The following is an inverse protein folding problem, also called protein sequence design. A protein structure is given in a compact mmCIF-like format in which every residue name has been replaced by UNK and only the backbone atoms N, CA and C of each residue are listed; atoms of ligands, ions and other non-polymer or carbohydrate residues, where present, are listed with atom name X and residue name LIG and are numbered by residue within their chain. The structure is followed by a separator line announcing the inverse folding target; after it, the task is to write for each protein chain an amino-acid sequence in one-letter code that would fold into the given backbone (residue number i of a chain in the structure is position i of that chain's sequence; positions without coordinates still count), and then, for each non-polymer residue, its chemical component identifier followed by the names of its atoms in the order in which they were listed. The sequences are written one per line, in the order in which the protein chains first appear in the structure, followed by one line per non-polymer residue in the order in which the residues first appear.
data_IF_368141551241
#
_entry.id   IF_368141551241
#
_cell.length_a   1.000
_cell.length_b   1.000
_cell.length_c   1.000
_cell.angle_alpha   90.00
_cell.angle_beta   90.00
_cell.angle_gamma   90.00
#
_symmetry.space_group_name_H-M   'P 1'
#
loop_
_entity.id
_entity.type
_entity.pdbx_description
1 polymer ?
#
# COMPACT_ATOMS: atom_id res chain seq x y z
N UNK A 1 26.15 1.63 -102.82
CA UNK A 1 24.72 0.65 -102.71
C UNK A 1 24.95 -0.61 -101.15
N UNK A 2 23.71 -0.77 -100.26
CA UNK A 2 23.73 -1.63 -99.32
C UNK A 2 24.92 -0.79 -98.07
N UNK A 3 24.00 -1.10 -96.88
CA UNK A 3 22.66 -1.01 -95.99
C UNK A 3 23.10 -0.66 -94.90
N UNK A 4 21.93 0.23 -94.65
CA UNK A 4 22.03 0.85 -93.23
C UNK A 4 21.38 0.64 -91.96
N UNK A 5 21.84 -0.49 -91.23
CA UNK A 5 21.48 -1.07 -90.20
C UNK A 5 20.61 0.39 -89.20
N UNK A 6 19.41 0.06 -88.72
CA UNK A 6 18.61 0.71 -87.63
C UNK A 6 19.42 -0.38 -86.10
N UNK A 7 20.34 0.86 -85.73
CA UNK A 7 20.55 0.84 -84.01
C UNK A 7 19.21 0.92 -83.24
N UNK A 8 18.46 0.10 -82.68
CA UNK A 8 17.30 -0.07 -82.23
C UNK A 8 17.53 0.09 -80.67
N UNK A 9 17.61 1.43 -79.64
CA UNK A 9 18.18 1.75 -78.56
C UNK A 9 17.16 1.19 -77.57
N UNK A 10 17.61 0.32 -77.22
CA UNK A 10 16.45 -0.60 -75.93
C UNK A 10 16.45 0.62 -74.67
N UNK A 11 15.43 1.27 -74.44
CA UNK A 11 15.22 1.98 -73.40
C UNK A 11 15.00 1.10 -71.85
N UNK A 12 16.06 1.60 -71.21
CA UNK A 12 15.89 0.66 -69.81
C UNK A 12 14.82 1.31 -68.98
N UNK A 13 13.49 1.21 -69.00
CA UNK A 13 12.54 2.17 -67.79
C UNK A 13 12.93 1.34 -66.55
N UNK A 14 13.86 2.11 -65.77
CA UNK A 14 13.93 1.81 -64.30
C UNK A 14 12.53 2.17 -63.18
N UNK A 15 12.39 1.19 -63.46
CA UNK A 15 11.04 1.07 -62.62
C UNK A 15 11.29 1.56 -60.97
N UNK A 16 11.18 2.94 -61.00
CA UNK A 16 11.49 3.27 -59.64
C UNK A 16 10.03 2.69 -58.52
N UNK A 17 10.55 1.49 -57.50
CA UNK A 17 9.97 0.86 -56.51
C UNK A 17 9.71 1.96 -55.60
N UNK A 18 8.29 2.71 -54.71
CA UNK A 18 8.48 3.42 -54.17
C UNK A 18 8.79 2.53 -53.04
N UNK A 19 9.79 3.59 -52.25
CA UNK A 19 10.53 2.91 -50.81
C UNK A 19 9.16 3.02 -50.25
N UNK A 20 9.38 1.71 -49.37
CA UNK A 20 8.43 1.21 -48.25
C UNK A 20 8.62 2.73 -47.52
N UNK A 21 7.31 3.99 -46.92
CA UNK A 21 7.86 4.84 -46.05
C UNK A 21 8.45 4.18 -44.81
N UNK A 22 9.48 4.25 -43.78
CA UNK A 22 9.92 3.79 -43.23
C UNK A 22 8.75 3.93 -41.93
N UNK A 23 8.13 2.89 -41.37
CA UNK A 23 6.88 3.45 -40.19
C UNK A 23 7.66 4.19 -39.29
N UNK A 24 6.62 5.27 -39.27
CA UNK A 24 6.99 6.46 -37.97
C UNK A 24 7.70 5.87 -36.64
N UNK A 25 8.79 6.05 -36.25
CA UNK A 25 9.68 5.32 -35.25
C UNK A 25 8.92 6.18 -34.24
N UNK A 26 8.52 4.29 -33.20
CA UNK A 26 7.93 5.05 -31.72
C UNK A 26 8.21 6.19 -31.10
N UNK A 27 6.95 6.43 -30.41
CA UNK A 27 7.69 7.61 -29.84
C UNK A 27 7.94 6.90 -28.37
N UNK A 28 7.72 5.80 -27.80
CA UNK A 28 8.54 5.42 -26.60
C UNK A 28 10.08 5.14 -26.36
N UNK A 29 10.63 4.88 -25.33
CA UNK A 29 12.06 4.80 -24.90
C UNK A 29 12.23 3.50 -25.10
N UNK A 30 13.45 3.51 -24.60
CA UNK A 30 14.11 1.79 -24.72
C UNK A 30 13.34 1.13 -23.17
N UNK A 31 13.16 1.63 -22.63
CA UNK A 31 12.67 0.47 -21.23
C UNK A 31 11.33 0.17 -21.25
N UNK A 32 10.40 0.81 -22.11
CA UNK A 32 9.28 1.05 -22.98
C UNK A 32 9.24 -0.46 -23.92
N UNK A 33 10.23 -0.41 -25.10
CA UNK A 33 10.29 -1.39 -26.13
C UNK A 33 11.31 -2.51 -25.25
N UNK A 34 11.83 -2.76 -24.22
CA UNK A 34 12.19 -3.67 -23.38
C UNK A 34 11.37 -4.39 -22.70
N UNK A 35 10.25 -3.70 -22.70
CA UNK A 35 8.90 -4.66 -21.77
C UNK A 35 7.89 -5.19 -22.49
N UNK A 36 7.78 -4.83 -24.15
CA UNK A 36 7.17 -4.81 -25.22
C UNK A 36 7.80 -6.54 -25.71
N UNK A 37 9.25 -6.66 -25.52
CA UNK A 37 9.40 -7.61 -25.83
C UNK A 37 9.31 -9.07 -24.36
N UNK A 38 8.88 -8.45 -23.76
CA UNK A 38 8.78 -9.31 -22.55
C UNK A 38 6.81 -9.60 -22.43
N UNK A 39 6.11 -9.13 -23.22
CA UNK A 39 4.70 -9.04 -23.40
C UNK A 39 4.50 -10.49 -23.93
N UNK A 40 5.18 -10.74 -25.32
CA UNK A 40 5.01 -12.10 -26.22
C UNK A 40 3.78 -11.68 -26.81
N UNK A 41 3.14 -12.77 -27.11
CA UNK A 41 1.74 -12.69 -27.59
C UNK A 41 1.10 -11.51 -27.44
N UNK A 42 0.98 -10.86 -26.08
CA UNK A 42 0.08 -9.67 -25.55
C UNK A 42 0.54 -7.80 -25.77
N UNK A 43 2.00 -8.32 -26.67
CA UNK A 43 2.77 -7.10 -27.32
C UNK A 43 1.48 -6.36 -28.38
N UNK A 44 0.99 -6.91 -29.11
CA UNK A 44 -0.45 -6.04 -29.46
C UNK A 44 -1.26 -5.27 -28.67
N UNK A 45 -1.54 -5.47 -27.59
CA UNK A 45 -1.94 -4.81 -26.51
C UNK A 45 -1.35 -3.78 -25.77
N UNK A 46 -0.45 -3.75 -25.23
CA UNK A 46 0.67 -3.35 -25.45
C UNK A 46 0.65 -1.66 -25.91
N UNK A 47 1.04 -2.01 -27.42
CA UNK A 47 1.51 -1.37 -28.46
C UNK A 47 0.03 -0.17 -28.78
N UNK A 48 -1.61 -0.91 -28.46
CA UNK A 48 -2.60 0.00 -28.92
C UNK A 48 -2.51 0.49 -27.88
N UNK A 49 -2.63 0.18 -26.50
CA UNK A 49 -2.41 1.01 -25.39
C UNK A 49 -1.67 2.52 -25.30
N UNK A 50 -0.43 2.41 -25.76
CA UNK A 50 0.72 3.19 -26.40
C UNK A 50 0.28 4.70 -27.30
N UNK A 51 -0.55 3.51 -28.45
CA UNK A 51 -1.09 4.14 -29.27
C UNK A 51 -2.19 5.26 -29.16
N UNK A 52 -3.46 4.16 -29.00
CA UNK A 52 -4.69 4.81 -28.40
C UNK A 52 -4.38 5.98 -27.42
N UNK A 53 -3.41 5.83 -26.43
CA UNK A 53 -3.71 6.99 -24.94
C UNK A 53 -3.67 8.25 -25.64
N UNK A 54 -4.32 9.55 -25.36
CA UNK A 54 -4.12 10.67 -25.51
C UNK A 54 -2.84 11.12 -25.04
N UNK A 55 -2.10 12.16 -26.01
CA UNK A 55 -0.89 12.71 -26.13
C UNK A 55 -0.34 12.95 -24.60
N UNK A 56 -1.46 13.88 -23.80
CA UNK A 56 -0.63 14.31 -22.35
C UNK A 56 -1.01 13.12 -21.39
N UNK A 57 -1.37 12.23 -21.79
CA UNK A 57 -1.16 11.14 -21.06
C UNK A 57 -0.17 9.97 -21.06
N UNK A 58 0.68 9.98 -22.36
CA UNK A 58 1.85 9.52 -23.22
C UNK A 58 2.57 8.70 -21.91
N UNK A 59 3.40 9.95 -21.43
CA UNK A 59 3.89 9.61 -20.10
C UNK A 59 3.41 8.64 -19.07
N UNK A 60 2.69 8.69 -18.70
CA UNK A 60 1.69 7.71 -17.31
C UNK A 60 1.37 6.48 -18.15
N UNK A 61 1.43 6.10 -19.63
CA UNK A 61 1.08 4.51 -20.14
C UNK A 61 2.59 4.10 -20.75
N UNK A 62 3.13 4.88 -20.82
CA UNK A 62 4.75 4.62 -20.91
C UNK A 62 5.34 3.99 -19.55
N UNK A 63 5.41 5.39 -18.47
CA UNK A 63 5.97 4.32 -17.35
C UNK A 63 5.10 3.30 -16.95
N UNK A 64 3.71 3.08 -16.75
CA UNK A 64 2.79 1.60 -16.58
C UNK A 64 3.47 0.57 -17.39
N UNK A 65 3.93 0.73 -18.95
CA UNK A 65 4.63 -0.52 -19.44
C UNK A 65 5.88 -1.26 -18.84
N UNK A 66 6.82 0.23 -19.15
CA UNK A 66 8.04 0.47 -18.65
C UNK A 66 8.42 -0.54 -17.55
N UNK A 67 7.05 -0.64 -16.27
CA UNK A 67 7.58 -0.63 -14.98
C UNK A 67 6.86 -2.18 -14.41
N UNK A 68 5.45 -2.35 -15.30
CA UNK A 68 4.49 -3.24 -15.06
C UNK A 68 5.26 -4.86 -15.17
N UNK A 69 5.13 -5.86 -14.00
CA UNK A 69 5.48 -7.15 -13.97
C UNK A 69 5.19 -7.89 -14.70
N UNK A 70 5.74 -8.46 -15.21
CA UNK A 70 6.13 -9.65 -15.90
C UNK A 70 4.59 -10.22 -16.25
N UNK A 71 3.99 -10.96 -15.45
CA UNK A 71 2.48 -11.22 -15.46
C UNK A 71 1.38 -10.62 -16.15
N UNK A 72 1.53 -9.08 -16.24
CA UNK A 72 1.04 -7.99 -16.21
C UNK A 72 1.18 -7.61 -17.80
N UNK A 73 2.67 -7.60 -18.12
CA UNK A 73 2.41 -7.36 -19.47
C UNK A 73 2.63 -8.65 -20.86
N UNK A 74 2.33 -9.99 -20.34
CA UNK A 74 1.49 -11.29 -20.73
C UNK A 74 -0.25 -10.84 -20.73
N UNK A 75 -0.46 -10.52 -19.64
CA UNK A 75 -2.34 -10.65 -20.00
C UNK A 75 -2.88 -9.43 -20.05
N UNK A 76 -2.56 -8.30 -18.91
CA UNK A 76 -3.46 -7.20 -18.86
C UNK A 76 -3.53 -6.39 -20.73
N UNK A 77 -4.90 -5.83 -20.84
CA UNK A 77 -5.50 -5.66 -22.16
C UNK A 77 -5.03 -4.17 -22.02
N UNK A 78 -5.43 -3.66 -23.06
CA UNK A 78 -5.26 -1.87 -23.39
C UNK A 78 -6.57 -1.07 -22.83
N UNK A 79 -7.47 -2.05 -23.16
CA UNK A 79 -8.67 -1.26 -22.61
C UNK A 79 -8.80 -1.23 -20.65
N UNK A 80 -7.90 -2.22 -20.53
CA UNK A 80 -8.02 -2.00 -18.47
C UNK A 80 -6.71 -0.86 -18.62
N UNK A 81 -5.59 -0.78 -19.04
CA UNK A 81 -4.50 0.33 -19.41
C UNK A 81 -5.25 1.61 -19.62
N UNK A 82 -5.99 1.76 -20.73
CA UNK A 82 -6.25 3.23 -21.13
C UNK A 82 -7.35 3.66 -20.32
N UNK A 83 -8.50 2.91 -19.18
CA UNK A 83 -9.54 3.04 -18.46
C UNK A 83 -8.83 3.42 -17.11
N UNK A 84 -8.05 3.16 -16.60
CA UNK A 84 -7.35 3.23 -15.44
C UNK A 84 -6.54 4.13 -15.71
N UNK A 85 -5.42 4.52 -16.56
CA UNK A 85 -4.55 6.03 -17.28
C UNK A 85 -5.42 7.29 -16.95
N UNK A 86 -7.02 6.77 -18.08
CA UNK A 86 -7.82 7.86 -17.98
C UNK A 86 -8.63 8.78 -16.69
N UNK A 87 -8.87 7.72 -15.62
CA UNK A 87 -9.33 7.79 -14.84
C UNK A 87 -8.05 8.45 -13.78
N UNK A 88 -7.02 8.04 -13.71
CA UNK A 88 -6.05 8.49 -12.91
C UNK A 88 -5.91 10.01 -13.03
N UNK A 89 -5.71 10.59 -14.34
CA UNK A 89 -5.79 12.18 -14.58
C UNK A 89 -6.69 12.78 -14.62
N UNK A 90 -8.01 12.13 -15.41
CA UNK A 90 -9.15 12.55 -14.59
C UNK A 90 -9.10 12.87 -12.79
N UNK A 91 -9.08 12.14 -12.13
CA UNK A 91 -8.72 12.56 -10.82
C UNK A 91 -7.78 13.60 -10.44
N UNK A 92 -6.58 13.48 -11.11
CA UNK A 92 -5.62 14.42 -11.07
C UNK A 92 -5.80 15.83 -11.29
N UNK A 93 -6.96 15.94 -12.66
CA UNK A 93 -7.33 16.91 -13.19
C UNK A 93 -8.34 17.84 -11.96
N UNK A 94 -9.57 16.86 -11.69
CA UNK A 94 -10.13 17.33 -10.97
C UNK A 94 -10.27 17.97 -9.49
N UNK A 95 -9.47 17.11 -8.89
CA UNK A 95 -9.21 17.34 -7.45
C UNK A 95 -8.05 18.15 -7.05
N UNK A 96 -8.44 19.18 -5.65
CA UNK A 96 -8.11 20.51 -6.08
C UNK A 96 -6.35 20.28 -5.75
N UNK A 97 -6.05 18.74 -4.89
CA UNK A 97 -4.71 18.58 -4.62
C UNK A 97 -3.69 18.68 -6.08
N UNK A 98 -4.15 17.82 -6.86
CA UNK A 98 -3.89 16.96 -8.07
C UNK A 98 -2.40 17.93 -8.35
N UNK A 99 -3.19 19.00 -8.58
CA UNK A 99 -2.02 19.84 -9.67
C UNK A 99 -0.28 20.21 -8.69
N UNK A 100 -0.87 20.01 -7.33
CA UNK A 100 0.38 20.07 -6.77
C UNK A 100 0.83 19.03 -6.23
N UNK A 101 0.43 17.65 -7.19
CA UNK A 101 1.44 16.41 -7.32
C UNK A 101 2.81 16.75 -7.71
N UNK A 102 3.97 16.41 -7.33
CA UNK A 102 4.56 15.99 -8.49
C UNK A 102 4.71 14.98 -9.93
N UNK A 103 5.46 15.17 -10.80
CA UNK A 103 5.07 14.30 -11.79
C UNK A 103 5.23 12.77 -11.51
N UNK A 104 6.66 12.62 -11.08
CA UNK A 104 7.39 11.55 -10.48
C UNK A 104 6.36 10.95 -9.39
N UNK A 105 5.79 11.43 -8.54
CA UNK A 105 4.98 10.81 -7.58
C UNK A 105 3.60 10.73 -7.80
N UNK A 106 3.22 11.11 -8.85
CA UNK A 106 1.83 11.16 -9.58
C UNK A 106 2.37 9.81 -10.29
N UNK A 107 3.04 9.26 -10.75
CA UNK A 107 3.80 7.86 -11.65
C UNK A 107 3.70 6.74 -11.20
N UNK A 108 4.09 6.95 -9.67
CA UNK A 108 4.62 5.85 -9.18
C UNK A 108 3.42 5.68 -7.80
N UNK A 109 2.58 6.38 -7.07
CA UNK A 109 1.81 6.39 -6.41
C UNK A 109 0.39 7.11 -6.42
N UNK A 110 0.22 7.16 -7.65
CA UNK A 110 -1.76 7.30 -8.36
C UNK A 110 -1.67 6.38 -9.20
N UNK A 111 -0.64 6.62 -10.19
CA UNK A 111 -1.16 5.86 -11.11
C UNK A 111 -1.18 4.77 -11.32
N UNK A 112 -0.32 3.87 -10.82
CA UNK A 112 -0.62 2.23 -10.53
C UNK A 112 -2.00 1.67 -9.91
N UNK A 113 -2.34 0.47 -10.78
CA UNK A 113 -3.68 -0.02 -10.49
C UNK A 113 -3.93 -1.34 -9.78
N UNK A 114 -2.37 -1.29 -9.38
CA UNK A 114 -1.93 -2.33 -8.14
C UNK A 114 -0.91 -2.16 -6.91
N UNK A 115 -0.92 -2.50 -6.27
CA UNK A 115 0.28 -1.88 -4.71
C UNK A 115 1.38 -3.21 -4.72
N UNK A 116 0.62 -4.63 -4.75
CA UNK A 116 1.48 -5.63 -4.61
C UNK A 116 1.23 -6.57 -5.72
N UNK A 117 0.82 -7.59 -5.33
CA UNK A 117 0.79 -8.98 -5.91
C UNK A 117 -0.45 -9.65 -5.67
N UNK A 118 -1.49 -8.50 -5.29
CA UNK A 118 -3.09 -8.57 -5.55
C UNK A 118 -3.89 -8.77 -7.08
N UNK A 119 -4.83 -9.72 -7.03
CA UNK A 119 -5.45 -9.75 -7.87
C UNK A 119 -5.50 -8.44 -8.97
N UNK A 120 -5.95 -8.37 -10.11
CA UNK A 120 -6.03 -6.91 -10.94
C UNK A 120 -7.63 -6.99 -10.78
N UNK A 121 -7.78 -6.16 -10.38
CA UNK A 121 -9.55 -5.24 -10.35
C UNK A 121 -9.10 -3.94 -11.39
N UNK A 122 -10.34 -3.73 -11.79
CA UNK A 122 -10.80 -2.10 -12.95
C UNK A 122 -11.08 -1.26 -11.26
N UNK A 123 -10.73 -1.55 -9.90
CA UNK A 123 -11.19 -0.57 -9.04
C UNK A 123 -11.61 0.65 -8.87
N UNK A 124 -10.91 1.21 -9.89
CA UNK A 124 -10.64 2.89 -9.97
C UNK A 124 -11.78 3.71 -9.93
N UNK A 125 -12.89 3.39 -10.95
CA UNK A 125 -14.31 3.46 -11.27
C UNK A 125 -15.51 3.71 -10.35
N UNK A 126 -15.22 2.57 -9.70
CA UNK A 126 -16.10 2.30 -8.81
C UNK A 126 -15.37 3.21 -7.46
N UNK A 127 -14.16 3.70 -6.99
CA UNK A 127 -13.74 3.84 -6.17
C UNK A 127 -13.81 5.69 -6.05
N UNK A 128 -13.72 6.34 -7.24
CA UNK A 128 -13.83 7.58 -7.80
C UNK A 128 -15.08 7.92 -7.06
N UNK A 129 -16.09 7.10 -8.08
CA UNK A 129 -17.53 7.40 -7.46
C UNK A 129 -17.77 7.39 -6.00
N UNK A 130 -17.38 6.58 -5.13
CA UNK A 130 -17.72 6.37 -3.94
C UNK A 130 -16.99 7.32 -3.41
N UNK A 131 -15.57 7.97 -3.43
CA UNK A 131 -14.63 8.60 -2.28
C UNK A 131 -14.98 10.33 -3.52
N UNK A 132 -15.26 10.93 -4.11
CA UNK A 132 -15.23 11.90 -4.44
C UNK A 132 -16.31 12.78 -3.60
N UNK A 133 -17.44 11.97 -3.37
CA UNK A 133 -18.67 12.76 -2.53
C UNK A 133 -18.12 12.88 -1.08
N UNK A 134 -17.38 11.56 -0.84
CA UNK A 134 -17.06 11.96 0.76
C UNK A 134 -15.69 13.07 1.04
N UNK A 135 -14.93 13.27 0.05
CA UNK A 135 -14.05 14.37 0.32
C UNK A 135 -14.21 15.76 0.11
N UNK A 136 -15.07 16.11 -0.74
CA UNK A 136 -15.98 17.45 -1.30
C UNK A 136 -15.01 18.13 -0.97
N UNK A 137 -15.75 18.05 1.06
CA UNK A 137 -15.46 19.26 1.63
C UNK A 137 -13.64 19.77 2.32
N UNK A 138 -13.21 18.52 2.11
CA UNK A 138 -11.75 18.29 2.21
C UNK A 138 -10.79 19.69 1.60
N UNK A 139 -9.81 20.18 1.98
CA UNK A 139 -8.82 21.25 1.65
C UNK A 139 -7.71 20.62 1.37
N UNK A 140 -7.51 19.61 2.01
CA UNK A 140 -5.73 18.95 2.11
C UNK A 140 -6.06 18.03 1.78
N UNK A 141 -4.87 16.89 1.07
CA UNK A 141 -4.67 15.29 0.87
C UNK A 141 -4.76 14.81 2.26
N UNK A 142 -4.55 14.73 3.72
CA UNK A 142 -4.40 14.51 4.57
C UNK A 142 -5.67 14.65 5.33
N UNK A 143 -6.35 15.50 5.09
CA UNK A 143 -7.94 15.63 5.71
C UNK A 143 -8.88 14.90 5.18
N UNK A 144 -8.57 14.55 3.95
CA UNK A 144 -9.37 13.52 2.80
C UNK A 144 -8.95 12.11 3.26
N UNK A 145 -7.73 11.65 3.45
CA UNK A 145 -7.61 10.77 4.05
C UNK A 145 -7.97 10.33 5.02
N UNK A 146 -7.94 11.61 6.40
CA UNK A 146 -8.67 11.01 7.64
C UNK A 146 -10.10 10.76 7.21
N UNK A 147 -11.07 10.98 6.72
CA UNK A 147 -12.13 11.09 6.14
C UNK A 147 -12.84 9.55 5.62
N UNK A 148 -11.82 9.52 4.33
CA UNK A 148 -11.97 8.23 3.69
C UNK A 148 -11.55 6.74 4.81
N UNK A 149 -10.57 6.99 5.72
CA UNK A 149 -10.29 6.10 6.88
C UNK A 149 -11.20 5.89 7.85
N UNK A 150 -12.42 7.20 8.30
CA UNK A 150 -12.92 7.41 9.26
C UNK A 150 -14.42 6.82 8.75
N UNK A 151 -14.72 6.91 7.49
CA UNK A 151 -16.06 6.36 6.82
C UNK A 151 -15.88 5.02 5.97
N UNK A 152 -15.05 4.95 5.12
CA UNK A 152 -14.97 3.74 3.87
C UNK A 152 -15.37 2.79 4.22
N UNK A 153 -14.67 2.12 5.43
CA UNK A 153 -14.49 0.89 5.78
C UNK A 153 -15.86 0.30 6.48
N UNK A 154 -16.76 1.49 6.90
CA UNK A 154 -18.40 1.48 7.38
C UNK A 154 -19.15 1.19 6.00
N UNK A 155 -19.02 1.93 5.27
CA UNK A 155 -19.62 2.30 3.55
C UNK A 155 -19.20 0.53 3.14
N UNK A 156 -18.19 0.23 2.88
CA UNK A 156 -18.31 -1.13 2.26
C UNK A 156 -18.12 -2.88 3.31
N UNK A 157 -18.81 -2.40 4.38
CA UNK A 157 -19.26 -3.12 5.29
C UNK A 157 -17.43 -4.25 5.42
N UNK A 158 -16.36 -3.62 5.39
CA UNK A 158 -15.08 -4.22 5.86
C UNK A 158 -14.12 -4.01 7.02
N UNK A 159 -13.70 -4.93 7.53
CA UNK A 159 -13.00 -5.03 8.58
C UNK A 159 -11.89 -5.97 8.96
N UNK A 160 -11.06 -5.84 9.86
CA UNK A 160 -9.98 -6.50 9.93
C UNK A 160 -10.49 -7.78 10.46
N UNK A 161 -10.01 -8.84 9.83
CA UNK A 161 -9.96 -10.45 10.02
C UNK A 161 -8.71 -11.30 10.14
N UNK A 162 -8.59 -12.43 10.46
CA UNK A 162 -7.72 -13.27 10.19
C UNK A 162 -8.27 -14.23 9.46
N UNK A 163 -9.95 -14.67 9.23
CA UNK A 163 -10.53 -15.35 8.64
C UNK A 163 -11.08 -15.02 7.23
N UNK A 164 -9.76 -14.20 6.70
CA UNK A 164 -9.77 -13.87 4.86
C UNK A 164 -9.10 -15.18 4.28
N UNK A 165 -9.47 -14.91 3.08
CA UNK A 165 -9.00 -16.29 1.97
C UNK A 165 -7.36 -15.64 1.67
N UNK A 166 -6.98 -14.49 1.66
CA UNK A 166 -5.60 -14.50 1.75
C UNK A 166 -5.07 -12.80 2.00
N UNK A 167 -4.04 -12.93 2.49
CA UNK A 167 -3.30 -11.37 2.85
C UNK A 167 -3.49 -10.48 1.96
N UNK A 168 -2.91 -10.81 0.66
CA UNK A 168 -3.48 -10.18 -0.40
C UNK A 168 -4.35 -10.03 -1.20
N UNK A 169 -5.50 -10.07 -0.40
CA UNK A 169 -6.59 -9.68 -1.02
C UNK A 169 -6.91 -8.40 -1.98
N UNK A 170 -7.41 -8.62 -3.03
CA UNK A 170 -7.64 -7.34 -4.19
C UNK A 170 -9.08 -6.43 -3.49
N UNK A 171 -9.61 -5.31 -4.04
CA UNK A 171 -10.31 -4.34 -3.17
C UNK A 171 -11.64 -5.14 -3.34
N UNK A 172 -11.83 -6.28 -4.76
CA UNK A 172 -12.92 -7.06 -5.00
C UNK A 172 -13.23 -8.11 -3.78
N UNK A 173 -12.40 -8.98 -3.57
CA UNK A 173 -12.16 -9.88 -3.02
C UNK A 173 -12.49 -9.90 -1.51
N UNK A 174 -11.92 -8.63 -1.01
CA UNK A 174 -11.88 -7.94 0.39
C UNK A 174 -13.42 -7.61 0.33
N UNK A 175 -14.08 -6.67 -0.30
CA UNK A 175 -15.51 -6.45 0.17
C UNK A 175 -16.36 -7.80 -0.14
N UNK A 176 -16.09 -8.39 -1.11
CA UNK A 176 -17.14 -9.55 -1.27
C UNK A 176 -17.11 -10.38 0.30
N UNK A 177 -15.64 -10.53 0.68
CA UNK A 177 -15.94 -11.28 2.22
C UNK A 177 -15.73 -10.50 3.54
N UNK A 178 -16.16 -9.13 3.23
CA UNK A 178 -16.29 -8.34 4.46
C UNK A 178 -14.90 -8.71 5.52
N UNK A 179 -14.13 -8.83 5.10
CA UNK A 179 -13.04 -9.53 6.01
C UNK A 179 -11.61 -9.00 5.09
N UNK A 180 -10.74 -8.27 5.86
CA UNK A 180 -9.22 -8.20 5.01
C UNK A 180 -8.45 -8.50 6.02
N UNK A 181 -7.15 -8.73 5.51
CA UNK A 181 -6.18 -8.86 6.65
C UNK A 181 -5.19 -6.77 6.84
N UNK A 182 -4.30 -6.72 7.41
CA UNK A 182 -3.62 -5.38 7.25
C UNK A 182 -3.25 -5.33 6.07
N UNK A 183 -2.94 -5.73 5.54
CA UNK A 183 -2.10 -5.34 3.84
C UNK A 183 -3.37 -5.91 2.92
N UNK A 184 -4.58 -6.49 3.09
CA UNK A 184 -5.90 -5.96 2.32
C UNK A 184 -6.80 -4.86 2.53
N UNK A 185 -6.32 -4.53 3.56
CA UNK A 185 -7.34 -3.05 4.60
C UNK A 185 -6.43 -1.59 3.97
N UNK A 186 -4.83 -1.95 3.77
CA UNK A 186 -4.12 -1.11 3.30
C UNK A 186 -4.18 -0.72 1.62
N UNK A 187 -4.16 -2.06 0.97
CA UNK A 187 -4.63 -2.12 -0.51
C UNK A 187 -6.04 -1.34 -0.62
N UNK A 188 -7.18 -1.64 -0.41
CA UNK A 188 -8.40 -0.88 -0.16
C UNK A 188 -8.34 0.83 0.33
N UNK A 189 -7.55 1.12 1.30
CA UNK A 189 -7.11 2.33 1.46
C UNK A 189 -6.44 3.20 0.57
N UNK A 190 -5.31 2.74 0.17
CA UNK A 190 -4.30 3.48 -0.80
C UNK A 190 -5.29 3.27 -2.36
N UNK A 191 -5.97 2.40 -2.72
CA UNK A 191 -6.71 2.23 -3.98
C UNK A 191 -7.73 3.65 -3.84
N UNK A 192 -8.67 3.64 -2.66
CA UNK A 192 -9.28 5.01 -2.22
C UNK A 192 -8.76 6.20 -2.54
N UNK A 193 -7.34 6.15 -1.83
CA UNK A 193 -6.96 7.43 -1.65
C UNK A 193 -5.95 7.84 -3.34
N UNK A 194 -5.77 6.83 -3.88
CA UNK A 194 -5.51 6.68 -5.60
C UNK A 194 -6.82 7.44 -6.28
N UNK A 195 -8.20 7.06 -6.18
CA UNK A 195 -9.26 6.98 -6.69
C UNK A 195 -8.88 8.37 -7.17
N UNK A 196 -9.00 9.11 -5.72
CA UNK A 196 -8.87 10.76 -5.71
C UNK A 196 -7.91 11.53 -5.51
N UNK A 197 -7.12 11.24 -6.37
CA UNK A 197 -5.35 11.64 -6.78
C UNK A 197 -4.54 11.64 -5.49
N UNK A 198 -4.75 11.24 -4.43
CA UNK A 198 -3.96 11.22 -3.65
C UNK A 198 -2.53 10.11 -3.79
N UNK A 199 -1.66 10.83 -3.52
CA UNK A 199 -0.51 9.77 -3.65
C UNK A 199 -0.29 9.00 -2.38
N UNK A 200 -0.60 7.52 -2.87
CA UNK A 200 -0.36 6.69 -1.52
C UNK A 200 0.39 5.50 -1.63
N UNK A 201 1.05 4.53 -1.06
CA UNK A 201 1.56 3.65 -1.07
C UNK A 201 1.95 2.70 0.21
N UNK A 202 1.79 1.23 0.05
CA UNK A 202 2.06 0.36 1.27
C UNK A 202 3.28 0.75 1.60
N UNK A 203 3.46 0.11 3.09
CA UNK A 203 4.66 0.17 4.12
C UNK A 203 3.88 -0.70 4.79
N UNK A 204 5.29 -1.31 5.11
CA UNK A 204 5.07 -2.90 5.81
C UNK A 204 6.63 -3.47 6.50
N UNK A 205 6.43 -3.43 7.50
CA UNK A 205 7.54 -4.88 8.39
C UNK A 205 7.38 -6.45 8.32
N UNK A 206 8.22 -7.34 7.69
CA UNK A 206 7.95 -8.42 7.56
C UNK A 206 8.15 -9.04 9.02
N UNK A 207 8.39 -8.58 9.94
CA UNK A 207 8.70 -9.23 11.06
C UNK A 207 9.37 -8.19 12.15
N UNK A 208 8.56 -7.35 13.31
CA UNK A 208 9.10 -5.99 14.65
C UNK A 208 10.09 -6.59 15.05
N UNK A 209 10.83 -6.11 15.26
CA UNK A 209 12.48 -6.57 16.07
C UNK A 209 11.69 -7.44 17.81
N UNK A 210 11.04 -7.51 17.73
CA UNK A 210 10.08 -8.29 18.80
C UNK A 210 9.84 -9.76 18.95
N UNK A 211 9.65 -9.85 17.35
CA UNK A 211 9.35 -10.81 16.72
C UNK A 211 7.85 -11.13 16.74
N UNK A 212 7.14 -10.13 17.60
CA UNK A 212 5.82 -10.36 17.79
C UNK A 212 4.68 -10.86 16.21
N UNK A 213 5.28 -10.47 15.17
CA UNK A 213 4.37 -10.30 13.60
C UNK A 213 4.74 -9.64 12.47
N UNK A 214 4.28 -9.83 11.21
CA UNK A 214 4.30 -8.29 10.47
C UNK A 214 3.22 -7.37 10.97
N UNK A 215 3.41 -6.25 9.73
CA UNK A 215 2.30 -5.49 9.75
C UNK A 215 2.04 -4.46 8.68
N UNK A 216 1.42 -4.35 8.28
CA UNK A 216 1.16 -3.06 6.70
C UNK A 216 0.38 -1.95 6.77
N UNK A 217 0.55 -0.74 6.85
CA UNK A 217 -0.02 0.67 6.70
C UNK A 217 -0.11 1.24 5.53
N UNK A 218 -0.58 2.60 5.63
CA UNK A 218 -0.54 3.65 4.24
C UNK A 218 0.45 4.59 4.75
N UNK A 219 1.43 4.79 3.62
CA UNK A 219 2.03 6.20 3.45
C UNK A 219 1.28 7.37 2.58
N UNK A 220 0.59 8.34 2.85
CA UNK A 220 0.24 9.35 2.01
C UNK A 220 1.18 10.30 2.02
N UNK A 221 0.76 11.24 0.70
CA UNK A 221 1.84 12.25 0.51
C UNK A 221 0.93 13.47 0.21
N UNK A 222 1.97 14.37 1.21
CA UNK A 222 1.35 16.06 1.27
C UNK A 222 2.51 16.84 1.33
N UNK A 223 3.29 17.02 0.44
CA UNK A 223 4.98 17.67 0.71
C UNK A 223 5.77 17.21 1.81
N UNK A 224 5.58 15.92 1.92
CA UNK A 224 6.03 15.03 2.66
C UNK A 224 5.44 13.59 2.60
N UNK A 225 6.05 12.28 3.52
CA UNK A 225 5.31 11.44 3.44
C UNK A 225 4.81 11.63 4.90
N UNK A 226 3.61 11.00 5.02
CA UNK A 226 2.78 10.81 6.51
C UNK A 226 2.43 9.18 6.24
N UNK A 227 2.36 8.77 7.57
CA UNK A 227 1.94 7.59 7.88
C UNK A 227 0.09 7.16 8.00
N UNK A 228 -0.48 6.15 8.11
CA UNK A 228 -1.83 5.69 9.09
C UNK A 228 -2.08 4.66 8.73
N UNK A 229 -3.01 4.12 10.00
CA UNK A 229 -2.95 2.45 9.95
C UNK A 229 -4.35 2.32 9.12
N UNK A 230 -4.60 1.37 7.96
CA UNK A 230 -6.16 1.16 7.50
C UNK A 230 -7.55 0.47 8.32
N UNK A 231 -8.11 1.34 8.04
CA UNK A 231 -9.59 1.10 9.34
C UNK A 231 -8.76 1.33 10.67
N UNK A 232 -8.16 2.41 10.73
CA UNK A 232 -7.72 2.94 12.17
C UNK A 232 -7.51 4.07 12.32
N UNK A 233 -8.39 5.09 11.96
CA UNK A 233 -8.33 6.22 11.82
C UNK A 233 -8.10 6.95 13.23
N UNK A 234 -6.99 7.95 13.47
CA UNK A 234 -6.72 8.95 14.16
C UNK A 234 -7.26 9.81 14.38
N UNK A 235 -8.22 10.41 15.42
CA UNK A 235 -8.90 11.82 15.68
C UNK A 235 -7.79 12.68 15.18
N UNK A 236 -6.68 12.52 16.10
CA UNK A 236 -5.60 13.90 15.40
C UNK A 236 -4.73 14.21 14.97
N UNK A 237 -4.69 13.25 13.47
CA UNK A 237 -4.21 13.29 12.10
C UNK A 237 -3.35 12.10 11.82
N UNK A 238 -2.45 12.17 11.24
CA UNK A 238 -1.71 11.12 10.56
C UNK A 238 -0.43 11.27 11.22
N UNK A 239 0.38 9.95 11.12
CA UNK A 239 1.62 9.55 11.67
C UNK A 239 1.40 9.67 13.18
N UNK A 240 0.42 8.67 13.49
CA UNK A 240 -0.20 8.26 14.47
C UNK A 240 -0.63 6.53 14.19
N UNK A 241 -0.76 5.43 15.30
CA UNK A 241 -0.87 4.51 15.44
C UNK A 241 0.02 3.23 16.55
N UNK A 242 -0.90 2.58 17.04
CA UNK A 242 -0.64 1.14 18.02
C UNK A 242 0.57 0.99 17.62
N UNK A 243 1.54 0.84 16.49
CA UNK A 243 2.67 0.47 16.01
C UNK A 243 4.32 1.58 15.89
N UNK A 244 3.80 2.67 15.96
CA UNK A 244 4.69 3.43 16.18
C UNK A 244 5.74 2.96 17.29
N UNK A 245 5.71 2.61 18.27
CA UNK A 245 6.65 2.43 19.18
C UNK A 245 7.42 1.14 18.78
N UNK A 246 6.96 -0.07 18.08
CA UNK A 246 7.35 -0.85 17.21
C UNK A 246 8.05 -0.29 16.12
N UNK A 247 7.84 0.19 15.42
CA UNK A 247 8.87 0.78 13.84
C UNK A 247 9.67 1.97 14.08
N UNK A 248 10.02 2.64 15.61
CA UNK A 248 10.65 3.08 16.28
C UNK A 248 12.00 2.48 16.02
N UNK A 249 11.74 1.12 16.93
CA UNK A 249 12.80 0.12 16.66
C UNK A 249 13.43 -0.95 15.85
N UNK A 250 12.79 -0.39 14.60
CA UNK A 250 13.09 -0.55 13.14
C UNK A 250 14.96 -0.98 12.79
N UNK A 251 15.22 -2.11 12.04
CA UNK A 251 16.74 -1.98 12.00
C UNK A 251 16.80 -2.32 10.95
N UNK A 252 17.50 -1.21 10.34
CA UNK A 252 17.49 -0.79 8.65
C UNK A 252 18.42 -2.18 7.96
N UNK A 253 19.67 -2.39 8.54
CA UNK A 253 20.07 -3.54 8.04
C UNK A 253 19.87 -5.04 8.35
N UNK A 254 18.62 -4.83 8.59
CA UNK A 254 17.78 -6.10 9.08
C UNK A 254 17.05 -6.76 7.87
N UNK A 255 17.18 -7.47 7.22
CA UNK A 255 16.07 -7.34 6.47
C UNK A 255 14.79 -7.34 6.85
N UNK A 256 14.38 -8.63 7.79
CA UNK A 256 13.24 -9.08 8.45
C UNK A 256 12.65 -7.74 9.63
N UNK A 257 13.53 -6.95 9.78
CA UNK A 257 13.12 -5.81 10.74
C UNK A 257 13.23 -4.48 10.28
N UNK A 258 13.87 -4.35 9.29
CA UNK A 258 13.22 -2.62 8.07
C UNK A 258 12.01 -2.83 7.94
N UNK A 259 11.83 -1.69 7.88
CA UNK A 259 10.56 -1.12 6.86
C UNK A 259 10.95 -0.63 5.44
N UNK A 260 9.91 -1.76 4.74
CA UNK A 260 9.72 -1.46 3.33
C UNK A 260 8.46 -0.46 3.19
N UNK A 261 8.51 0.53 1.70
CA UNK A 261 7.23 0.59 1.38
C UNK A 261 7.48 0.29 -0.43
N UNK A 262 6.27 0.01 -0.71
CA UNK A 262 5.85 -0.35 -2.23
C UNK A 262 6.18 0.31 -2.91
N UNK A 263 6.78 0.17 -4.37
CA UNK A 263 6.77 1.05 -5.50
C UNK A 263 6.62 0.41 -6.51
N UNK A 264 6.09 0.55 -7.60
CA UNK A 264 5.64 0.56 -8.79
C UNK A 264 6.93 0.58 -9.97
N UNK A 265 7.76 1.41 -9.38
CA UNK A 265 8.73 2.27 -10.06
C UNK A 265 9.79 0.96 -9.83
N UNK A 266 10.87 0.33 -11.20
CA UNK A 266 11.58 -0.89 -10.66
C UNK A 266 12.69 -0.13 -9.87
N UNK A 267 13.09 -1.03 -8.85
CA UNK A 267 14.20 -0.21 -7.70
C UNK A 267 15.14 -1.67 -7.66
N UNK A 268 16.09 -2.08 -6.63
CA UNK A 268 17.00 -3.18 -6.24
C UNK A 268 16.37 -3.63 -5.17
N UNK A 269 15.81 -3.27 -4.24
CA UNK A 269 14.88 -3.39 -3.34
C UNK A 269 13.66 -4.06 -3.16
N UNK A 270 13.20 -5.32 -2.88
CA UNK A 270 11.62 -5.67 -3.21
C UNK A 270 10.67 -5.31 -1.59
N UNK A 271 9.42 -5.17 -1.94
CA UNK A 271 8.59 -5.44 -0.64
C UNK A 271 8.70 -6.91 -0.20
N UNK A 272 8.90 -6.84 1.13
CA UNK A 272 8.71 -8.14 0.82
C UNK A 272 6.96 -9.16 1.31
N UNK A 273 6.84 -10.08 0.49
CA UNK A 273 5.57 -10.70 0.62
C UNK A 273 5.31 -11.45 1.64
N UNK A 274 5.01 -11.34 2.79
CA UNK A 274 5.14 -12.38 3.86
C UNK A 274 4.71 -13.64 3.62
N UNK A 275 3.47 -13.48 2.85
CA UNK A 275 3.08 -15.02 2.12
C UNK A 275 3.49 -15.67 1.13
N UNK A 276 4.20 -15.20 0.13
CA UNK A 276 5.26 -15.73 -0.65
C UNK A 276 6.62 -14.74 -0.80
N UNK A 277 7.45 -14.90 0.68
CA UNK A 277 8.82 -14.65 0.58
C UNK A 277 10.04 -15.01 -0.83
N UNK A 278 10.07 -15.98 -1.19
CA UNK A 278 10.55 -15.99 -2.29
C UNK A 278 10.02 -15.30 -3.87
N UNK A 279 9.18 -14.22 -3.73
CA UNK A 279 8.61 -13.74 -5.27
C UNK A 279 8.69 -11.87 -4.65
N UNK A 280 10.12 -11.73 -5.66
CA UNK A 280 10.63 -10.80 -5.32
C UNK A 280 10.47 -9.62 -6.33
N UNK A 281 9.07 -9.54 -7.26
CA UNK A 281 8.79 -9.07 -8.28
C UNK A 281 7.93 -7.90 -7.93
N UNK A 282 7.80 -7.41 -6.67
CA UNK A 282 7.62 -6.21 -5.84
C UNK A 282 8.45 -5.17 -5.49
N UNK A 283 8.46 -4.24 -5.89
CA UNK A 283 9.92 -2.79 -5.90
C UNK A 283 9.60 -2.35 -4.57
N UNK A 284 10.31 -2.17 -4.05
CA UNK A 284 10.13 -1.20 -2.60
C UNK A 284 11.42 -0.21 -2.81
N UNK A 285 11.37 0.95 -1.75
CA UNK A 285 12.18 1.44 -1.07
C UNK A 285 12.09 1.07 0.38
N UNK A 286 13.74 1.27 1.05
CA UNK A 286 13.57 1.14 2.59
C UNK A 286 14.22 2.25 3.21
N UNK A 287 12.26 2.62 3.78
CA UNK A 287 12.00 3.79 4.30
C UNK A 287 12.13 3.86 6.38
N UNK A 288 13.42 2.67 6.15
CA UNK A 288 13.26 2.68 7.84
C UNK A 288 13.53 3.95 8.72
N UNK A 289 14.50 4.72 8.59
CA UNK A 289 15.00 5.72 8.73
C UNK A 289 13.81 6.79 8.81
N UNK A 290 12.85 6.86 8.35
CA UNK A 290 11.39 7.48 8.49
C UNK A 290 11.13 6.99 9.77
N UNK A 291 10.93 5.86 10.28
CA UNK A 291 10.41 5.21 11.34
C UNK A 291 11.45 5.39 12.62
N UNK A 292 12.35 4.86 12.11
CA UNK A 292 13.62 4.16 13.69
C UNK A 292 13.67 5.66 13.85
N UNK A 293 14.19 5.52 15.23
CA UNK A 293 14.33 6.24 16.42
C UNK A 293 15.62 5.90 17.40
N UNK A 294 16.33 6.38 17.70
CA UNK A 294 17.35 6.25 18.81
C UNK A 294 16.52 5.67 20.03
N UNK A 295 16.42 4.80 20.36
CA UNK A 295 16.07 4.27 21.67
C UNK A 295 16.09 5.35 22.54
N UNK A 296 15.44 5.98 23.13
CA UNK A 296 15.55 6.56 24.78
C UNK A 296 15.78 5.48 25.56
N UNK A 297 16.68 6.16 26.79
CA UNK A 297 16.60 5.16 27.72
C UNK A 297 14.87 4.74 28.23
N UNK A 298 14.97 3.34 28.45
CA UNK A 298 13.83 3.30 28.94
C UNK A 298 13.80 3.61 30.30
N UNK A 299 12.46 3.90 30.36
CA UNK A 299 12.47 4.50 32.39
C UNK A 299 10.83 3.31 32.74
N UNK A 300 10.26 2.77 31.89
CA UNK A 300 9.17 2.31 31.98
C UNK A 300 9.35 0.79 31.72
N UNK A 301 8.62 -0.31 32.38
CA UNK A 301 7.90 -1.45 31.99
C UNK A 301 6.93 -1.31 31.32
N UNK A 302 6.76 -2.30 30.03
CA UNK A 302 5.51 -2.19 29.16
C UNK A 302 4.65 -3.12 29.50
N UNK A 303 3.43 -2.95 29.92
CA UNK A 303 2.46 -4.17 30.08
C UNK A 303 1.56 -4.22 29.20
N UNK A 304 1.26 -5.31 28.11
CA UNK A 304 0.64 -5.27 27.65
C UNK A 304 -0.80 -6.33 27.36
N UNK A 305 -1.95 -5.89 27.32
CA UNK A 305 -2.81 -6.50 28.10
C UNK A 305 -4.06 -7.42 26.71
N UNK A 306 -4.11 -8.58 26.44
CA UNK A 306 -5.47 -8.88 26.32
C UNK A 306 -6.22 -9.56 26.70
N UNK A 307 -7.64 -9.37 26.65
CA UNK A 307 -8.65 -10.13 26.52
C UNK A 307 -9.28 -10.94 25.86
N UNK A 308 -9.71 -11.71 26.34
CA UNK A 308 -10.59 -13.01 25.80
C UNK A 308 -11.73 -13.48 26.30
N UNK A 309 -12.89 -13.53 25.42
CA UNK A 309 -14.00 -14.64 26.05
C UNK A 309 -13.74 -15.90 26.00
N UNK A 310 -15.31 -16.33 26.57
CA UNK A 310 -15.29 -18.03 26.88
C UNK A 310 -14.95 -18.66 25.58
N UNK A 311 -15.16 -17.97 24.04
CA UNK A 311 -14.57 -19.06 23.20
C UNK A 311 -13.53 -18.02 22.42
N UNK A 312 -12.84 -18.31 23.44
CA UNK A 312 -10.99 -17.79 22.98
C UNK A 312 -10.77 -16.33 22.11
N UNK A 313 -12.31 -15.59 21.91
CA UNK A 313 -12.39 -14.16 20.94
C UNK A 313 -11.98 -13.37 21.93
N UNK A 314 -10.97 -12.18 21.02
CA UNK A 314 -10.30 -11.24 21.76
C UNK A 314 -11.86 -9.91 21.97
N UNK A 315 -12.03 -9.43 22.94
CA UNK A 315 -12.95 -8.33 23.40
C UNK A 315 -12.68 -7.37 23.82
N UNK A 316 -13.15 -6.26 23.45
CA UNK A 316 -12.95 -4.67 23.89
C UNK A 316 -13.47 -4.57 25.21
N UNK A 317 -12.88 -4.71 26.45
CA UNK A 317 -13.22 -4.72 27.56
C UNK A 317 -12.41 -3.54 28.62
N UNK A 318 -13.41 -2.70 29.28
CA UNK A 318 -12.38 -2.10 30.95
C UNK A 318 -11.45 -2.94 31.18
N UNK A 319 -10.02 -2.29 31.42
CA UNK A 319 -9.47 -2.71 31.98
C UNK A 319 -8.79 -1.69 33.07
N UNK A 320 -8.42 -2.01 34.54
CA UNK A 320 -8.02 -1.35 35.26
C UNK A 320 -6.72 -1.72 35.54
N UNK A 321 -5.23 -0.89 36.28
CA UNK A 321 -3.96 -1.60 36.39
C UNK A 321 -3.98 -1.11 38.06
N UNK A 322 -3.44 -1.79 38.87
CA UNK A 322 -3.71 -0.68 39.88
C UNK A 322 -2.13 -1.00 40.97
N UNK A 323 -1.48 -0.39 41.29
CA UNK A 323 -0.46 -1.07 42.12
C UNK A 323 -0.84 -1.85 43.32
N UNK A 324 -0.43 -2.79 43.53
CA UNK A 324 -0.71 -3.64 44.87
C UNK A 324 -0.09 -2.63 46.07
N UNK A 325 0.73 -1.87 46.19
CA UNK A 325 1.43 -0.92 46.86
C UNK A 325 0.93 0.10 47.41
N UNK A 326 -0.27 0.76 46.43
CA UNK A 326 -0.94 2.00 46.09
C UNK A 326 -1.89 1.75 45.29
N UNK A 327 -3.18 1.53 45.78
CA UNK A 327 -4.60 1.43 45.25
C UNK A 327 -4.63 2.99 44.57
N UNK A 328 -3.84 4.20 44.76
CA UNK A 328 -4.28 5.51 44.15
C UNK A 328 -3.79 5.52 43.09
N UNK A 329 -2.44 4.65 42.36
CA UNK A 329 -2.19 4.58 41.39
C UNK A 329 -2.66 3.15 40.35
N UNK A 330 -3.99 4.14 39.85
CA UNK A 330 -4.80 3.20 38.88
C UNK A 330 -4.39 3.95 37.43
N UNK A 331 -4.35 2.68 36.62
CA UNK A 331 -4.13 3.09 35.08
C UNK A 331 -5.22 2.53 34.42
N UNK A 332 -6.17 3.18 33.80
CA UNK A 332 -7.20 2.67 33.12
C UNK A 332 -7.19 2.46 31.85
N UNK A 333 -7.74 1.41 30.44
CA UNK A 333 -7.74 1.36 29.32
C UNK A 333 -8.85 0.21 28.47
N UNK A 334 -9.09 0.40 27.51
CA UNK A 334 -10.41 -0.05 26.69
C UNK A 334 -9.06 -1.40 25.81
N UNK A 335 -9.50 -2.83 26.28
CA UNK A 335 -9.03 -3.90 25.44
C UNK A 335 -9.02 -3.67 24.04
N UNK A 336 -8.89 -4.81 23.41
CA UNK A 336 -8.73 -4.70 21.53
C UNK A 336 -9.64 -5.89 21.41
N UNK A 337 -10.97 -5.73 20.73
CA UNK A 337 -11.64 -6.73 20.01
C UNK A 337 -10.87 -7.62 18.50
N UNK A 338 -12.09 -8.30 18.48
CA UNK A 338 -11.34 -9.07 17.03
C UNK A 338 -11.32 -8.00 15.59
N UNK A 339 -11.67 -6.91 15.59
CA UNK A 339 -11.62 -6.33 15.03
C UNK A 339 -10.26 -5.65 14.42
N UNK A 340 -9.20 -5.45 15.74
CA UNK A 340 -8.27 -4.56 15.14
C UNK A 340 -7.49 -5.46 15.23
N UNK A 341 -5.82 -5.27 14.59
CA UNK A 341 -5.00 -6.45 14.08
C UNK A 341 -4.08 -6.97 15.70
N UNK A 342 -3.68 -8.21 15.18
CA UNK A 342 -3.08 -8.97 15.92
C UNK A 342 -2.42 -8.81 16.98
N UNK A 343 -1.97 -7.47 16.51
CA UNK A 343 -0.91 -7.04 17.48
C UNK A 343 -1.10 -5.69 18.27
N UNK A 344 -2.05 -5.67 17.61
CA UNK A 344 -2.55 -3.92 18.80
C UNK A 344 -3.06 -4.59 19.80
N UNK A 345 -1.99 -4.39 20.63
CA UNK A 345 -2.89 -4.88 22.63
C UNK A 345 -2.74 -3.19 23.12
N UNK A 346 -3.91 -3.86 24.01
CA UNK A 346 -3.91 -2.44 25.25
C UNK A 346 -2.44 -2.18 25.87
N UNK A 347 -1.84 -0.76 26.03
CA UNK A 347 -0.19 -1.14 26.39
C UNK A 347 -0.31 -0.04 27.56
N UNK A 348 0.30 -0.61 28.85
CA UNK A 348 0.42 0.55 29.75
C UNK A 348 1.92 0.73 30.54
N UNK A 349 2.38 2.10 30.11
CA UNK A 349 3.91 1.81 30.69
C UNK A 349 3.90 1.98 32.41
N UNK A 350 4.27 1.16 33.09
CA UNK A 350 3.95 0.91 34.07
C UNK A 350 5.97 1.40 34.91
N UNK A 351 6.11 1.61 36.16
CA UNK A 351 6.91 1.64 37.07
C UNK A 351 7.65 0.03 37.14
N UNK A 352 8.99 0.13 36.72
CA UNK A 352 9.64 -1.54 36.75
C UNK A 352 9.66 -2.20 38.15
N UNK A 353 10.31 -3.57 38.65
CA UNK A 353 10.39 -4.22 39.72
C UNK A 353 9.33 -3.63 40.76
N UNK A 354 7.95 -3.62 40.35
CA UNK A 354 6.72 -3.65 41.05
C UNK A 354 5.62 -4.68 41.00
N UNK A 355 4.95 -4.38 41.58
CA UNK A 355 3.60 -5.43 41.37
C UNK A 355 2.35 -4.66 41.26
N UNK A 356 1.81 -5.13 40.48
CA UNK A 356 0.11 -4.98 39.94
C UNK A 356 -1.00 -5.66 39.93
N UNK A 357 -1.71 -5.18 40.16
CA UNK A 357 -3.26 -5.99 40.03
C UNK A 357 -4.27 -5.47 38.45
N UNK A 358 -4.07 -6.29 37.59
CA UNK A 358 -5.05 -5.90 35.97
C UNK A 358 -6.37 -6.45 36.46
N UNK A 359 -7.01 -5.98 36.28
CA UNK A 359 -8.82 -5.88 36.54
C UNK A 359 -9.75 -6.25 35.34
N UNK A 360 -10.26 -6.75 34.82
CA UNK A 360 -11.41 -6.83 34.12
C UNK A 360 -12.57 -7.60 34.15
N UNK A 361 -13.34 -6.80 34.38
CA UNK A 361 -15.11 -6.94 35.54
C UNK A 361 -14.64 -7.85 36.98
N UNK A 362 -15.00 -9.00 37.02
CA UNK A 362 -14.57 -10.11 38.15
C UNK A 362 -13.16 -10.17 38.01
N UNK A 363 -12.38 -10.77 37.17
CA UNK A 363 -11.49 -11.25 36.66
C UNK A 363 -10.12 -9.97 37.38
N UNK A 364 -9.01 -10.92 37.72
CA UNK A 364 -8.19 -10.30 38.26
C UNK A 364 -6.88 -11.16 37.81
N UNK A 365 -5.43 -10.58 37.82
CA UNK A 365 -4.62 -11.36 37.54
C UNK A 365 -3.65 -9.95 38.37
N UNK A 366 -2.83 -11.06 39.21
CA UNK A 366 -1.47 -10.25 39.34
C UNK A 366 -0.12 -10.18 38.63
N UNK A 367 0.67 -9.32 38.26
CA UNK A 367 1.68 -8.94 37.12
C UNK A 367 3.02 -8.60 37.78
N UNK A 368 3.51 -8.94 37.90
CA UNK A 368 5.23 -8.37 38.56
C UNK A 368 6.06 -7.86 37.08
N UNK A 369 6.20 -6.77 37.20
CA UNK A 369 7.25 -5.78 36.48
C UNK A 369 8.53 -6.45 36.78
N UNK A 370 8.83 -6.48 35.30
CA UNK A 370 10.56 -6.78 35.90
C UNK A 370 11.39 -5.64 35.09
N UNK A 371 12.15 -5.16 34.76
CA UNK A 371 13.57 -4.23 34.99
C UNK A 371 13.08 -3.18 33.40
N UNK A 372 13.43 -2.00 33.37
CA UNK A 372 12.92 -0.88 32.71
C UNK A 372 12.99 -1.68 31.55
N UNK A 373 12.36 -1.20 30.34
CA UNK A 373 12.65 -1.30 28.97
C UNK A 373 11.92 -3.39 28.57
N UNK A 374 11.99 -4.13 29.61
CA UNK A 374 11.14 -5.43 29.71
C UNK A 374 9.62 -5.18 29.08
N UNK A 375 9.23 -6.15 28.82
CA UNK A 375 7.41 -5.96 27.76
C UNK A 375 7.25 -7.67 28.52
N UNK A 376 6.09 -7.22 28.46
CA UNK A 376 4.74 -9.14 28.53
C UNK A 376 3.85 -8.64 28.31
N UNK A 377 3.30 -9.80 27.81
CA UNK A 377 1.77 -9.81 27.53
C UNK A 377 1.27 -10.34 28.58
N UNK A 378 0.29 -9.92 29.08
CA UNK A 378 -0.79 -11.00 30.36
C UNK A 378 -2.10 -11.29 29.05
N UNK A 379 -2.37 -12.33 29.10
CA UNK A 379 -3.88 -12.67 28.57
C UNK A 379 -4.96 -12.95 29.68
N UNK A 380 -6.35 -12.24 29.42
CA UNK A 380 -6.80 -12.47 30.65
C UNK A 380 -7.98 -13.02 30.52
N UNK A 381 -9.02 -13.91 30.51
CA UNK A 381 -10.14 -14.69 29.63
C UNK A 381 -11.33 -14.01 31.28
N UNK A 382 -12.34 -13.13 30.15
CA UNK A 382 -13.09 -12.67 31.16
C UNK A 382 -14.68 -13.55 31.31
#
# INVERSE_FOLDING_TARGET
MLLRAPIVAVALLAACVPGAAAEPAAWWDADVEQALKSAKENRPELERALTDVPKDQRKGMAFLVANMPDGDLKALKAEFLLANVELAYKARKEMLWGKDVPEEIFLNDVLPYANVDEKRDAWRKEFYELCVPMVKNCKTPIEAVQVLNAELFKKLKLGYSTQRKAPNQSPKESIEQGKASCTGLSIVLSDAARSVGIPARLVGTPLWSDKRGNHTWVEIWDKGWHFTGACEPDPSGLDRGWFVGAAAQAKKDVFEHAIYAASFKKSQQHFPLVWAMKNKNVPAENVTDHYAKPAPKAEAFRLEVKVIDANKKRVAEKVTVTATADAKKAFDGTSRGETADTNDFLTFELPPNAEFVVKVGTATKTVKTGAAGEKTLVEIQK
#
